data_IF_814460452310
#
_entry.id   IF_814460452310
#
_cell.length_a   1.000
_cell.length_b   1.000
_cell.length_c   1.000
_cell.angle_alpha   90.00
_cell.angle_beta   90.00
_cell.angle_gamma   90.00
#
_symmetry.space_group_name_H-M   'P 1'
#
loop_
_entity.id
_entity.type
_entity.pdbx_description
1 polymer ?
#
# COMPACT_ATOMS: atom_id res chain seq x y z
N UNK A 1 -3.01 -28.57 3.77
CA UNK A 1 -3.52 -27.30 4.93
C UNK A 1 -2.96 -26.49 3.71
N UNK A 2 -3.14 -25.40 3.70
CA UNK A 2 -2.46 -24.05 2.82
C UNK A 2 -2.03 -23.06 3.56
N UNK A 3 -0.75 -23.52 3.73
CA UNK A 3 0.09 -22.26 4.92
C UNK A 3 0.06 -21.01 4.61
N UNK A 4 -1.25 -20.46 4.69
CA UNK A 4 -0.88 -19.13 4.79
C UNK A 4 -0.01 -17.93 5.29
N UNK A 5 1.61 -17.66 4.77
CA UNK A 5 1.94 -16.95 5.73
C UNK A 5 1.26 -15.76 5.70
N UNK A 6 1.65 -14.92 6.79
CA UNK A 6 1.29 -13.53 6.52
C UNK A 6 2.22 -12.73 5.46
N UNK A 7 0.89 -13.05 4.28
CA UNK A 7 1.28 -12.17 2.86
C UNK A 7 1.70 -11.06 3.20
N UNK A 8 3.20 -10.49 3.68
CA UNK A 8 2.91 -8.86 3.44
C UNK A 8 3.10 -8.53 1.74
N UNK A 9 1.76 -8.59 1.90
CA UNK A 9 1.11 -7.88 0.89
C UNK A 9 1.80 -5.78 0.75
N UNK A 10 2.71 -5.93 -0.18
CA UNK A 10 3.26 -4.73 -0.40
C UNK A 10 2.39 -3.73 -1.52
N UNK A 11 2.32 -2.49 -1.62
CA UNK A 11 1.35 -1.98 -3.22
C UNK A 11 2.35 -0.46 -3.35
N UNK A 12 3.16 -0.55 -4.07
CA UNK A 12 3.63 0.61 -4.47
C UNK A 12 2.57 1.73 -5.11
N UNK A 13 2.63 2.85 -4.49
CA UNK A 13 1.88 3.76 -4.56
C UNK A 13 3.13 4.43 -5.68
N UNK A 14 2.46 4.64 -6.93
CA UNK A 14 2.98 5.23 -8.16
C UNK A 14 2.41 6.75 -8.45
N UNK A 15 3.28 7.51 -8.72
CA UNK A 15 3.14 9.16 -8.88
C UNK A 15 2.37 9.11 -10.38
N UNK A 16 1.78 10.09 -11.22
CA UNK A 16 1.21 10.35 -12.39
C UNK A 16 2.58 10.32 -13.52
N UNK A 17 3.45 10.42 -12.96
CA UNK A 17 4.87 10.49 -13.58
C UNK A 17 5.67 8.91 -13.79
N UNK A 18 5.12 7.62 -13.11
CA UNK A 18 5.42 6.73 -13.17
C UNK A 18 6.24 6.03 -12.38
N UNK A 19 6.47 7.34 -11.40
CA UNK A 19 7.79 7.11 -10.06
C UNK A 19 6.86 6.79 -8.73
N UNK A 20 7.93 5.56 -8.75
CA UNK A 20 7.41 4.73 -6.94
C UNK A 20 7.76 6.26 -5.20
N UNK A 21 6.74 6.52 -5.09
CA UNK A 21 6.71 8.05 -3.99
C UNK A 21 6.80 6.91 -3.09
N UNK A 22 6.17 5.54 -2.92
CA UNK A 22 6.44 4.92 -1.11
C UNK A 22 5.74 3.77 -1.64
N UNK A 23 5.51 2.95 -0.70
CA UNK A 23 4.85 1.79 -0.41
C UNK A 23 4.12 1.59 0.69
N UNK A 24 2.75 1.00 0.06
CA UNK A 24 1.61 0.49 1.44
C UNK A 24 1.99 -0.78 1.96
N UNK A 25 1.64 -1.00 3.21
CA UNK A 25 1.87 -2.63 3.98
C UNK A 25 1.07 -2.55 5.00
N UNK A 26 0.53 -3.65 5.14
CA UNK A 26 -0.18 -4.19 6.14
C UNK A 26 1.13 -4.45 7.36
N UNK A 27 0.67 -3.67 8.49
CA UNK A 27 1.63 -4.07 9.77
C UNK A 27 0.58 -4.69 11.04
N UNK A 28 1.08 -6.14 10.58
CA UNK A 28 0.61 -6.88 11.29
C UNK A 28 0.75 -6.60 13.12
N UNK A 29 1.17 -5.66 13.44
CA UNK A 29 1.34 -5.33 14.78
C UNK A 29 0.60 -4.32 15.30
N UNK A 30 0.58 -3.58 14.46
CA UNK A 30 -0.39 -2.31 14.50
C UNK A 30 -2.32 -3.18 13.76
N UNK A 31 -2.66 -3.52 13.19
CA UNK A 31 -3.40 -4.56 12.51
C UNK A 31 -4.12 -3.66 11.52
N UNK A 32 -3.40 -2.68 10.58
CA UNK A 32 -3.61 -1.51 9.60
C UNK A 32 -2.64 -1.49 9.08
N UNK A 33 -3.21 -0.89 7.59
CA UNK A 33 -2.38 -0.44 6.49
C UNK A 33 -1.80 0.98 7.10
N UNK A 34 0.07 0.67 6.66
CA UNK A 34 0.60 1.83 6.55
C UNK A 34 1.76 2.26 5.49
N UNK A 35 1.47 3.34 5.05
CA UNK A 35 2.54 3.73 3.98
C UNK A 35 3.82 4.30 4.65
N UNK A 36 4.65 3.82 4.07
CA UNK A 36 6.24 4.13 4.66
C UNK A 36 6.36 4.77 3.12
N UNK A 37 7.67 5.58 2.84
CA UNK A 37 8.62 6.32 2.05
C UNK A 37 10.07 5.41 2.03
N UNK A 38 10.54 4.48 1.28
CA UNK A 38 11.76 4.21 1.48
C UNK A 38 12.96 5.42 1.52
N UNK A 39 12.42 5.99 0.23
CA UNK A 39 13.04 7.05 -0.04
C UNK A 39 12.76 8.25 -0.12
N UNK A 40 13.02 9.11 1.34
CA UNK A 40 12.63 10.25 1.86
C UNK A 40 12.96 11.36 1.38
N UNK A 41 13.73 11.49 -0.39
CA UNK A 41 13.54 12.32 -1.18
C UNK A 41 12.20 12.64 -2.09
N UNK A 42 11.21 12.03 -1.98
CA UNK A 42 10.03 12.03 -2.64
C UNK A 42 8.91 12.94 -2.09
N UNK A 43 9.51 14.46 -1.92
CA UNK A 43 8.48 15.32 -1.58
C UNK A 43 7.01 14.79 -2.04
N UNK A 44 5.69 14.44 -1.50
CA UNK A 44 4.65 14.17 -1.97
C UNK A 44 3.74 15.56 -1.67
N UNK A 45 3.03 15.46 -2.99
CA UNK A 45 2.26 16.96 -3.07
C UNK A 45 1.40 16.65 -2.23
N UNK A 46 0.37 17.84 -1.63
CA UNK A 46 -0.96 17.50 -0.91
C UNK A 46 -2.06 16.88 -1.77
N UNK A 47 -2.36 16.69 -3.64
CA UNK A 47 -2.96 15.60 -3.77
C UNK A 47 -2.26 13.92 -3.83
N UNK A 48 -1.05 14.53 -3.56
CA UNK A 48 -0.88 12.69 -3.13
C UNK A 48 -1.04 12.15 -2.52
N UNK A 49 -0.74 12.94 -1.54
CA UNK A 49 -0.60 12.42 0.10
C UNK A 49 -2.50 12.65 0.38
N UNK A 50 -3.29 12.78 -0.08
CA UNK A 50 -4.53 13.03 -0.23
C UNK A 50 -5.16 11.45 -0.91
N UNK A 51 -4.19 11.32 -2.43
CA UNK A 51 -4.83 9.80 -2.76
C UNK A 51 -4.61 9.05 -2.13
N UNK A 52 -3.16 8.82 -1.25
CA UNK A 52 -3.02 7.76 -0.86
C UNK A 52 -3.61 7.53 0.57
N UNK A 53 -4.07 8.82 1.53
CA UNK A 53 -4.65 8.22 2.39
C UNK A 53 -6.23 7.96 2.50
N UNK A 54 -6.54 8.17 0.79
CA UNK A 54 -7.81 7.42 0.12
C UNK A 54 -7.64 5.80 0.34
N UNK A 55 -6.78 5.88 -0.14
CA UNK A 55 -6.17 4.20 -0.59
C UNK A 55 -6.05 2.85 0.49
N UNK A 56 -5.44 3.99 1.68
CA UNK A 56 -5.11 3.14 3.15
C UNK A 56 -6.14 3.20 3.17
N UNK A 57 -7.31 3.94 3.38
CA UNK A 57 -8.78 3.94 4.25
C UNK A 57 -9.96 3.10 3.73
N UNK A 58 -9.30 2.83 2.08
CA UNK A 58 -10.15 2.09 1.60
C UNK A 58 -9.89 0.37 1.28
N UNK A 59 -8.21 0.66 1.70
CA UNK A 59 -7.70 -0.94 2.19
C UNK A 59 -8.32 -1.26 3.51
N UNK A 60 -7.83 -0.43 4.60
CA UNK A 60 -8.35 -0.88 6.04
C UNK A 60 -10.57 -1.30 6.07
N UNK A 61 -10.99 -0.52 5.15
CA UNK A 61 -12.25 -0.69 5.04
C UNK A 61 -12.35 -1.80 4.08
N UNK A 62 -11.62 -2.58 3.18
CA UNK A 62 -12.08 -4.07 2.59
C UNK A 62 -12.81 -3.70 1.10
N UNK A 63 -12.11 -2.42 0.80
CA UNK A 63 -12.72 -1.80 -0.22
C UNK A 63 -11.93 -1.99 -1.29
N UNK A 64 -10.73 -1.59 -1.22
CA UNK A 64 -9.90 -2.37 -1.78
C UNK A 64 -8.91 -3.58 -1.11
N UNK A 65 -9.30 -4.44 -2.71
CA UNK A 65 -8.21 -5.64 -2.29
C UNK A 65 -6.85 -5.94 -2.84
N UNK A 66 -5.92 -6.22 -2.51
CA UNK A 66 -4.79 -6.79 -2.89
C UNK A 66 -5.19 -7.72 -3.86
N UNK A 67 -5.05 -7.75 -4.70
CA UNK A 67 -5.41 -8.97 -5.68
C UNK A 67 -4.00 -10.21 -4.91
N UNK A 68 -4.43 -11.08 -4.61
CA UNK A 68 -3.46 -12.37 -4.39
C UNK A 68 -3.06 -12.18 -5.68
N UNK A 69 -1.71 -12.37 -6.12
CA UNK A 69 -1.40 -12.70 -7.57
C UNK A 69 -1.97 -13.99 -7.93
N UNK A 70 -2.77 -14.59 -8.91
CA UNK A 70 -3.62 -15.71 -9.19
C UNK A 70 -2.42 -16.17 -10.16
N UNK A 71 -1.72 -17.29 -9.48
CA UNK A 71 -0.96 -17.44 -10.54
C UNK A 71 -1.16 -18.52 -11.75
N UNK A 72 -1.58 -17.93 -12.36
CA UNK A 72 -2.74 -18.56 -13.72
C UNK A 72 -1.65 -18.29 -15.41
#
# INVERSE_FOLDING_TARGET
MILFLPMQQELDCINTEGRIVGKIRFDANLNQHVFYQPDQAVELSDSEQAAISARLSGLDAGTFHIPMQDDD
#
